data_IF_648330774919
#
_entry.id   IF_648330774919
#
_cell.length_a   1.000
_cell.length_b   1.000
_cell.length_c   1.000
_cell.angle_alpha   90.00
_cell.angle_beta   90.00
_cell.angle_gamma   90.00
#
_symmetry.space_group_name_H-M   'P 1'
#
loop_
_entity.id
_entity.type
_entity.pdbx_description
1 polymer ?
#
# COMPACT_ATOMS: atom_id res chain seq x y z
N UNK A 1 -47.18 14.60 8.80
CA UNK A 1 -46.15 14.26 8.20
C UNK A 1 -45.58 13.01 9.29
N UNK A 2 -45.80 12.61 10.37
CA UNK A 2 -45.24 11.36 10.95
C UNK A 2 -45.60 10.43 10.21
N UNK A 3 -46.63 9.48 9.12
CA UNK A 3 -47.10 8.74 8.81
C UNK A 3 -46.34 8.32 7.70
N UNK A 4 -45.33 9.55 7.06
CA UNK A 4 -44.68 9.35 5.74
C UNK A 4 -43.18 8.81 6.03
N UNK A 5 -43.20 9.47 6.98
CA UNK A 5 -41.77 9.40 7.74
C UNK A 5 -41.12 7.54 8.07
N UNK A 6 -42.59 7.73 8.89
CA UNK A 6 -42.66 5.86 9.47
C UNK A 6 -42.31 5.10 8.32
N UNK A 7 -43.31 5.32 7.31
CA UNK A 7 -43.34 4.22 6.19
C UNK A 7 -42.11 4.38 5.32
N UNK A 8 -41.35 5.34 5.25
CA UNK A 8 -39.71 5.65 4.26
C UNK A 8 -39.05 4.28 5.84
N UNK A 9 -39.04 4.55 6.50
CA UNK A 9 -38.28 4.16 7.90
C UNK A 9 -38.61 2.34 7.57
N UNK A 10 -39.39 1.73 7.68
CA UNK A 10 -40.15 0.49 7.03
C UNK A 10 -39.50 -0.38 5.71
N UNK A 11 -39.52 1.06 4.59
CA UNK A 11 -39.05 0.46 3.37
C UNK A 11 -37.62 0.21 3.71
N UNK A 12 -36.73 1.02 4.43
CA UNK A 12 -35.47 0.65 4.16
C UNK A 12 -34.97 -0.46 5.01
N UNK A 13 -35.84 -0.71 6.07
CA UNK A 13 -35.18 -1.71 6.94
C UNK A 13 -35.59 -3.28 6.12
N UNK A 14 -36.59 -3.40 5.13
CA UNK A 14 -37.21 -4.40 4.37
C UNK A 14 -35.57 -4.31 3.27
N UNK A 15 -35.32 -3.75 2.86
CA UNK A 15 -34.11 -3.74 2.01
C UNK A 15 -32.75 -3.87 2.25
N UNK A 16 -32.51 -3.73 3.83
CA UNK A 16 -31.44 -3.84 4.99
C UNK A 16 -31.36 -5.72 5.00
N UNK A 17 -32.85 -6.13 5.08
CA UNK A 17 -33.19 -7.62 5.48
C UNK A 17 -32.73 -8.52 4.28
N UNK A 18 -32.84 -7.98 3.12
CA UNK A 18 -32.94 -8.59 1.71
C UNK A 18 -31.55 -8.26 1.16
N UNK A 19 -30.84 -7.26 1.27
CA UNK A 19 -28.99 -7.06 1.34
C UNK A 19 -28.62 -8.10 1.66
N UNK A 20 -28.72 -8.10 3.14
CA UNK A 20 -28.17 -8.87 4.04
C UNK A 20 -28.36 -10.61 3.75
N UNK A 21 -29.09 -11.37 3.57
CA UNK A 21 -29.80 -12.29 2.97
C UNK A 21 -29.25 -12.61 1.87
N UNK A 22 -29.10 -11.66 1.29
CA UNK A 22 -28.57 -11.85 -0.15
C UNK A 22 -26.87 -11.99 -0.35
N UNK A 23 -26.12 -11.59 0.58
CA UNK A 23 -24.96 -11.83 0.51
C UNK A 23 -24.83 -13.24 1.27
N UNK A 24 -25.22 -13.06 2.29
CA UNK A 24 -25.54 -15.30 3.11
C UNK A 24 -25.41 -15.63 1.69
N UNK A 25 -26.05 -15.75 1.40
CA UNK A 25 -26.63 -16.80 0.09
C UNK A 25 -25.70 -16.86 -1.02
N UNK A 26 -25.03 -15.81 -0.86
CA UNK A 26 -23.62 -15.99 -2.54
C UNK A 26 -22.50 -16.13 -1.74
N UNK A 27 -21.87 -16.13 -0.46
CA UNK A 27 -21.16 -16.43 0.25
C UNK A 27 -20.20 -17.88 0.89
N UNK A 28 -21.05 -19.07 0.28
CA UNK A 28 -20.59 -19.90 0.41
C UNK A 28 -19.87 -20.86 -0.60
N UNK A 29 -19.23 -21.12 -0.81
CA UNK A 29 -18.87 -22.31 -2.15
C UNK A 29 -17.64 -22.47 -1.54
N UNK A 30 -17.40 -23.32 -0.48
CA UNK A 30 -16.21 -23.72 0.18
C UNK A 30 -15.26 -24.85 -1.13
N UNK A 31 -13.97 -24.95 -0.63
CA UNK A 31 -12.98 -25.92 -1.76
C UNK A 31 -13.53 -27.23 -1.24
N UNK A 32 -13.74 -28.19 -2.23
CA UNK A 32 -13.79 -29.04 -2.73
C UNK A 32 -12.28 -30.24 -2.16
N UNK A 33 -12.33 -30.74 -0.87
CA UNK A 33 -11.26 -31.66 -1.23
C UNK A 33 -11.18 -33.09 -1.89
N UNK A 34 -9.96 -33.42 -2.73
CA UNK A 34 -9.87 -34.16 -3.79
C UNK A 34 -8.25 -34.92 -3.57
N UNK A 35 -8.06 -35.68 -2.43
CA UNK A 35 -7.07 -37.12 -2.94
C UNK A 35 -7.19 -37.88 -3.77
N UNK A 36 -5.86 -37.51 -4.90
CA UNK A 36 -5.80 -38.89 -5.38
C UNK A 36 -3.71 -39.03 -5.56
N UNK A 37 -3.50 -39.98 -4.78
CA UNK A 37 -2.21 -40.21 -5.10
C UNK A 37 -1.84 -41.37 -6.39
N UNK A 38 -0.79 -41.50 -6.32
CA UNK A 38 -0.63 -42.91 -7.52
C UNK A 38 1.07 -42.41 -8.02
N UNK A 39 1.95 -43.40 -7.49
CA UNK A 39 3.45 -42.87 -8.13
C UNK A 39 4.20 -43.84 -9.29
N UNK A 40 4.32 -43.28 -10.02
CA UNK A 40 5.46 -43.39 -11.31
C UNK A 40 6.95 -43.38 -11.17
N UNK A 41 7.79 -44.14 -11.03
CA UNK A 41 9.24 -44.67 -11.41
C UNK A 41 10.02 -43.83 -12.14
N UNK A 42 11.28 -43.57 -11.50
CA UNK A 42 12.36 -43.69 -11.75
C UNK A 42 12.69 -43.36 -13.78
N UNK A 43 13.07 -42.71 -13.86
CA UNK A 43 14.29 -43.00 -15.83
C UNK A 43 15.63 -41.94 -14.98
N UNK A 44 16.39 -42.12 -14.97
CA UNK A 44 17.82 -41.50 -14.96
C UNK A 44 18.46 -41.33 -16.21
N UNK A 45 18.88 -39.73 -16.85
CA UNK A 45 19.34 -39.69 -17.70
C UNK A 45 20.39 -38.52 -16.78
N UNK A 46 21.39 -38.03 -18.12
CA UNK A 46 22.90 -37.75 -17.70
C UNK A 46 22.95 -36.11 -17.14
N UNK A 47 23.28 -35.85 -16.06
CA UNK A 47 23.76 -33.82 -15.98
C UNK A 47 24.19 -33.72 -16.80
N UNK A 48 23.62 -32.86 -17.68
CA UNK A 48 24.30 -31.56 -18.04
C UNK A 48 24.32 -30.59 -17.21
N UNK A 49 25.43 -30.41 -16.78
CA UNK A 49 26.42 -29.33 -15.96
C UNK A 49 25.53 -27.72 -16.30
N UNK A 50 24.38 -27.10 -16.12
CA UNK A 50 24.44 -25.57 -16.41
C UNK A 50 24.94 -24.87 -15.84
N UNK A 51 25.86 -23.75 -16.08
CA UNK A 51 26.07 -23.06 -15.46
C UNK A 51 25.52 -22.14 -14.13
N UNK A 52 25.93 -22.37 -12.63
CA UNK A 52 25.09 -21.73 -11.74
C UNK A 52 25.14 -20.18 -12.47
N UNK A 53 24.07 -19.87 -12.12
CA UNK A 53 23.63 -18.19 -11.96
C UNK A 53 24.75 -17.60 -11.06
N UNK A 54 25.91 -17.06 -11.14
CA UNK A 54 26.16 -16.16 -10.36
C UNK A 54 25.02 -15.70 -8.99
N UNK A 55 25.21 -16.09 -7.59
CA UNK A 55 24.27 -15.41 -6.56
C UNK A 55 25.01 -14.15 -6.47
N UNK A 56 24.54 -13.24 -6.81
CA UNK A 56 24.29 -11.86 -6.38
C UNK A 56 23.58 -11.81 -5.26
N UNK A 57 24.50 -11.45 -4.08
CA UNK A 57 24.34 -11.62 -3.01
C UNK A 57 23.09 -10.22 -2.47
N UNK A 58 21.51 -10.82 -2.34
CA UNK A 58 20.96 -9.59 -2.36
C UNK A 58 21.05 -9.70 -0.36
N UNK A 59 20.98 -8.06 -0.32
CA UNK A 59 21.00 -7.16 1.03
C UNK A 59 19.35 -8.28 1.36
N UNK A 60 19.90 -8.56 2.99
CA UNK A 60 18.48 -9.09 3.37
C UNK A 60 17.43 -8.02 3.89
N UNK A 61 16.16 -8.45 3.59
CA UNK A 61 14.85 -7.88 4.03
C UNK A 61 14.93 -7.78 5.59
N UNK A 62 15.63 -6.14 5.73
CA UNK A 62 14.83 -6.59 7.41
C UNK A 62 13.68 -5.95 7.93
N UNK A 63 13.22 -4.80 6.76
CA UNK A 63 12.06 -4.39 7.32
C UNK A 63 10.34 -4.96 6.63
N UNK A 64 10.33 -5.91 6.08
CA UNK A 64 9.24 -6.55 5.49
C UNK A 64 8.32 -5.83 5.08
N UNK A 65 7.58 -6.01 4.07
CA UNK A 65 6.21 -5.56 3.73
C UNK A 65 4.84 -6.54 5.06
N UNK A 66 4.13 -5.98 5.21
CA UNK A 66 3.50 -6.72 5.75
C UNK A 66 2.57 -7.45 5.05
N UNK A 67 1.98 -8.95 5.65
CA UNK A 67 1.45 -10.18 5.12
C UNK A 67 0.42 -9.52 4.19
N UNK A 68 0.51 -10.38 3.00
CA UNK A 68 -0.76 -9.83 2.40
C UNK A 68 -0.58 -8.44 1.33
N UNK A 69 0.79 -8.11 1.41
CA UNK A 69 1.01 -6.53 0.36
C UNK A 69 1.35 -7.10 -1.01
N UNK A 70 0.25 -6.35 -1.91
CA UNK A 70 0.22 -6.69 -3.34
C UNK A 70 0.96 -6.02 -4.12
N UNK A 71 1.52 -6.09 -5.10
CA UNK A 71 2.68 -5.49 -6.41
C UNK A 71 1.78 -5.08 -7.15
N UNK A 72 2.07 -3.72 -7.12
CA UNK A 72 1.57 -2.32 -8.03
C UNK A 72 2.79 -1.38 -8.67
N UNK A 73 2.64 -1.03 -9.80
CA UNK A 73 3.36 0.21 -9.78
C UNK A 73 2.87 1.33 -9.04
N UNK A 74 1.76 1.74 -9.35
CA UNK A 74 1.22 3.00 -8.45
C UNK A 74 -0.23 2.92 -7.82
N UNK A 75 -0.51 3.52 -7.13
CA UNK A 75 -1.49 4.04 -5.72
C UNK A 75 -2.40 4.84 -5.64
N UNK A 76 -3.47 4.73 -5.10
CA UNK A 76 -4.11 5.98 -4.44
C UNK A 76 -4.63 5.64 -3.14
N UNK A 77 -4.58 6.53 -2.36
CA UNK A 77 -5.35 6.25 -1.20
C UNK A 77 -6.48 6.16 -1.42
N UNK A 78 -7.82 5.85 -0.65
CA UNK A 78 -8.93 5.45 -0.99
C UNK A 78 -9.80 6.91 -0.84
N UNK A 79 -9.21 7.71 -0.12
CA UNK A 79 -9.74 9.25 -0.92
C UNK A 79 -9.78 9.94 -1.81
N UNK A 80 -8.17 9.31 -2.31
CA UNK A 80 -7.65 10.47 -3.71
C UNK A 80 -7.03 11.25 -3.63
N UNK A 81 -6.50 11.80 -2.32
CA UNK A 81 -5.73 12.85 -1.32
C UNK A 81 -4.10 12.57 -1.75
N UNK A 82 -4.05 11.25 -1.51
CA UNK A 82 -2.57 11.01 -1.53
C UNK A 82 -2.70 9.73 -2.64
N UNK A 83 -1.61 10.12 -3.72
CA UNK A 83 -0.84 9.00 -4.52
C UNK A 83 0.66 8.78 -4.92
N UNK A 84 0.70 7.43 -4.81
CA UNK A 84 2.30 6.91 -4.65
C UNK A 84 2.04 6.35 -5.61
N UNK A 85 3.47 6.57 -6.32
CA UNK A 85 4.54 5.66 -7.27
C UNK A 85 5.69 4.73 -7.29
N UNK A 86 6.01 3.87 -7.46
CA UNK A 86 7.13 2.83 -7.12
C UNK A 86 7.93 2.93 -8.63
N UNK A 87 9.30 3.08 -8.51
CA UNK A 87 10.47 3.16 -9.45
C UNK A 87 11.29 1.76 -9.12
N UNK A 88 12.31 1.71 -9.82
CA UNK A 88 13.33 0.64 -10.07
C UNK A 88 14.23 1.02 -8.14
N UNK A 89 14.36 2.56 -8.16
CA UNK A 89 14.94 3.31 -7.09
C UNK A 89 14.68 3.99 -6.08
N UNK A 90 13.17 3.48 -5.81
CA UNK A 90 12.52 4.54 -5.00
C UNK A 90 11.36 4.62 -4.75
N UNK A 91 10.51 4.75 -3.80
CA UNK A 91 9.20 4.93 -3.66
C UNK A 91 8.78 6.47 -3.47
N UNK A 92 7.55 6.83 -4.55
CA UNK A 92 7.45 8.49 -4.20
C UNK A 92 6.08 8.65 -3.93
N UNK A 93 5.39 9.41 -3.44
CA UNK A 93 4.13 9.74 -3.00
C UNK A 93 3.72 11.47 -2.99
N UNK A 94 2.60 12.12 -3.25
CA UNK A 94 2.29 13.46 -3.46
C UNK A 94 1.17 13.61 -2.87
N UNK A 95 0.63 14.71 -1.73
CA UNK A 95 -0.29 14.80 -1.54
C UNK A 95 -1.35 16.18 -2.43
N UNK A 96 -2.29 16.14 -2.76
CA UNK A 96 -3.28 17.10 -3.10
C UNK A 96 -3.49 18.37 -2.42
N UNK A 97 -4.10 17.56 -1.05
CA UNK A 97 -4.88 19.06 -0.05
C UNK A 97 -4.26 18.43 1.34
N UNK A 98 -3.17 19.62 1.64
CA UNK A 98 -2.82 19.53 3.28
C UNK A 98 -2.46 20.57 4.01
N UNK A 99 -2.45 20.33 5.04
CA UNK A 99 -2.58 21.37 5.97
C UNK A 99 -1.19 22.39 6.58
N UNK A 100 -0.12 21.51 5.78
CA UNK A 100 0.96 21.71 6.15
C UNK A 100 1.94 22.16 4.77
N UNK A 101 1.32 22.65 3.76
CA UNK A 101 2.12 22.71 2.67
C UNK A 101 2.57 23.90 1.91
N UNK A 102 2.41 24.42 2.68
CA UNK A 102 2.48 26.47 2.58
C UNK A 102 4.10 26.45 3.42
N UNK A 103 3.89 25.97 4.39
CA UNK A 103 5.20 25.90 5.33
C UNK A 103 6.57 24.84 5.16
N UNK A 104 6.36 23.85 4.22
CA UNK A 104 7.54 23.02 4.21
C UNK A 104 8.42 22.96 3.41
N UNK A 105 8.27 23.80 2.03
CA UNK A 105 9.22 23.15 0.53
C UNK A 105 10.30 24.52 0.14
N UNK A 106 11.22 25.39 1.32
CA UNK A 106 11.11 26.60 0.85
C UNK A 106 12.55 26.04 -0.43
N UNK A 107 12.93 24.68 0.04
CA UNK A 107 14.07 24.19 -0.82
C UNK A 107 14.18 23.95 -1.94
N UNK A 108 12.18 23.89 -2.70
CA UNK A 108 11.98 23.37 -3.98
C UNK A 108 11.66 24.54 -4.43
N UNK A 109 12.47 25.10 -5.82
CA UNK A 109 12.31 26.09 -7.10
C UNK A 109 10.82 25.61 -8.04
N UNK A 110 10.04 26.08 -7.41
CA UNK A 110 8.45 25.48 -8.38
C UNK A 110 7.89 24.99 -7.47
N UNK A 111 6.54 24.88 -8.10
CA UNK A 111 5.23 24.53 -7.60
C UNK A 111 4.17 23.31 -7.42
N UNK A 112 5.73 22.18 -6.89
CA UNK A 112 5.33 20.91 -5.84
C UNK A 112 5.07 20.67 -4.70
N UNK A 113 4.61 21.15 -3.90
CA UNK A 113 4.65 21.05 -2.21
C UNK A 113 3.81 19.75 -2.21
N UNK A 114 4.33 19.21 -1.36
CA UNK A 114 3.37 17.42 -1.06
C UNK A 114 3.87 16.76 -1.52
N UNK A 115 5.30 16.55 -2.20
CA UNK A 115 5.72 15.26 -2.06
C UNK A 115 6.86 14.46 -1.64
N UNK A 116 6.99 13.65 -0.98
CA UNK A 116 7.81 12.54 -0.25
C UNK A 116 8.51 11.51 -1.02
N UNK A 117 10.07 11.17 -0.95
CA UNK A 117 10.17 9.69 -1.65
C UNK A 117 11.16 9.01 -0.63
N UNK A 118 11.15 8.17 -0.66
CA UNK A 118 12.57 6.93 -0.55
C UNK A 118 13.20 6.29 -0.82
N UNK A 119 14.32 6.12 -1.24
CA UNK A 119 15.21 5.59 -2.07
C UNK A 119 16.07 4.55 -0.91
N UNK A 120 16.70 3.65 -1.43
CA UNK A 120 18.23 2.96 -0.42
C UNK A 120 18.51 3.95 0.88
N UNK A 121 18.83 4.69 0.54
CA UNK A 121 19.84 6.08 1.10
C UNK A 121 19.34 6.64 1.95
N UNK A 122 18.06 7.67 1.53
CA UNK A 122 17.65 8.80 1.97
C UNK A 122 15.65 8.81 2.10
N UNK A 123 15.22 9.28 2.49
CA UNK A 123 14.05 9.26 2.43
C UNK A 123 13.23 10.77 3.38
N UNK A 124 12.63 11.49 2.56
CA UNK A 124 12.73 12.85 2.75
C UNK A 124 11.38 13.61 1.28
N UNK A 125 11.56 15.18 1.51
CA UNK A 125 10.64 15.94 0.79
C UNK A 125 11.51 15.93 -0.76
N UNK A 126 10.88 15.58 -1.65
CA UNK A 126 11.14 15.79 -3.20
C UNK A 126 10.68 16.57 -3.62
N UNK A 127 11.43 17.27 -4.95
CA UNK A 127 11.21 18.50 -5.24
C UNK A 127 10.90 18.54 -7.20
N UNK A 128 10.63 16.67 -7.29
CA UNK A 128 10.30 16.20 -8.78
C UNK A 128 8.58 16.55 -8.37
N UNK A 129 8.51 17.26 -10.26
CA UNK A 129 7.24 17.96 -10.12
C UNK A 129 5.95 17.02 -10.28
N UNK A 130 5.87 15.96 -10.20
CA UNK A 130 4.61 15.38 -10.34
C UNK A 130 4.94 13.91 -9.89
N UNK A 131 3.64 13.28 -9.01
CA UNK A 131 4.05 11.53 -8.80
C UNK A 131 3.02 11.58 -9.62
N UNK A 132 3.48 10.32 -10.72
CA UNK A 132 1.91 9.76 -11.54
C UNK A 132 1.16 9.21 -10.66
N UNK A 133 0.07 10.07 -10.82
CA UNK A 133 -0.88 9.55 -9.68
C UNK A 133 -1.99 8.15 -11.23
N UNK A 134 -2.90 7.60 -10.44
CA UNK A 134 -3.79 6.95 -11.10
C UNK A 134 -3.66 5.25 -11.04
N UNK A 135 -2.91 4.75 -10.04
CA UNK A 135 -3.52 3.81 -9.93
C UNK A 135 -4.71 3.14 -8.71
N UNK A 136 -5.19 2.13 -8.73
CA UNK A 136 -6.18 1.66 -8.14
C UNK A 136 -6.00 1.98 -6.61
N UNK A 137 -7.22 2.51 -6.31
CA UNK A 137 -7.35 2.74 -4.38
C UNK A 137 -6.81 1.53 -3.70
N UNK A 138 -5.83 1.85 -2.91
CA UNK A 138 -5.23 0.81 -1.83
C UNK A 138 -6.57 0.86 -0.41
N UNK A 139 -6.82 -0.15 -0.71
CA UNK A 139 -7.73 -0.01 0.75
C UNK A 139 -6.88 0.19 2.54
N UNK A 140 -7.81 1.27 3.34
CA UNK A 140 -7.02 1.62 4.65
C UNK A 140 -6.64 -0.12 5.61
N UNK A 141 -5.37 -0.18 5.89
CA UNK A 141 -5.02 -1.27 6.36
C UNK A 141 -4.24 -2.39 5.19
N UNK A 142 -4.38 -2.38 3.89
CA UNK A 142 -3.32 -2.78 2.92
C UNK A 142 -2.29 -2.42 2.84
N UNK A 143 -1.38 -2.84 2.43
CA UNK A 143 -0.02 -2.51 1.72
C UNK A 143 0.21 -3.20 0.30
N UNK A 144 1.04 -2.18 -0.16
CA UNK A 144 1.49 -2.43 -1.78
C UNK A 144 2.84 -2.78 -1.39
N UNK A 145 3.62 -3.01 -2.55
CA UNK A 145 5.09 -3.45 -2.68
C UNK A 145 5.63 -3.77 -3.82
N UNK A 146 6.47 -3.01 -4.14
CA UNK A 146 7.60 -3.48 -5.72
C UNK A 146 8.90 -3.14 -5.04
N UNK A 147 9.66 -4.19 -5.80
CA UNK A 147 11.31 -4.36 -5.73
C UNK A 147 11.54 -4.29 -3.87
N UNK A 148 12.59 -3.47 -3.51
CA UNK A 148 12.90 -3.42 -2.13
C UNK A 148 11.53 -1.72 -1.75
N UNK A 149 11.17 -1.74 -2.32
CA UNK A 149 10.06 -0.59 -0.72
C UNK A 149 8.51 -1.08 -0.94
N UNK A 150 8.23 -0.88 0.34
CA UNK A 150 6.62 -1.38 0.49
C UNK A 150 6.23 0.46 1.08
N UNK A 151 4.49 -0.15 0.91
CA UNK A 151 3.59 1.17 1.42
C UNK A 151 2.47 0.35 2.48
N UNK A 152 2.01 0.99 3.24
CA UNK A 152 1.20 0.54 4.23
C UNK A 152 -0.02 2.14 3.87
N UNK A 153 -1.41 1.70 3.63
CA UNK A 153 -2.43 2.28 3.55
C UNK A 153 -3.33 2.85 4.58
N UNK A 154 -3.42 4.04 5.89
CA UNK A 154 -3.91 3.79 6.84
C UNK A 154 -5.04 4.92 6.41
N UNK A 155 -5.74 4.99 7.72
CA UNK A 155 -7.25 6.26 7.97
C UNK A 155 -6.01 7.36 8.08
N UNK A 156 -5.01 7.36 8.83
CA UNK A 156 -4.30 8.42 9.77
C UNK A 156 -3.11 8.26 8.35
N UNK A 157 -3.12 7.98 7.72
CA UNK A 157 -1.97 8.22 6.18
C UNK A 157 -1.60 6.92 5.50
N UNK A 158 -0.56 7.66 5.19
CA UNK A 158 0.22 6.48 4.29
C UNK A 158 2.02 6.15 4.66
N UNK A 159 2.17 5.33 5.06
CA UNK A 159 3.59 5.52 5.31
C UNK A 159 4.25 4.38 4.07
N UNK A 160 5.49 4.67 3.62
CA UNK A 160 6.27 4.00 2.62
C UNK A 160 7.92 3.62 3.04
N UNK A 161 8.39 2.50 2.67
CA UNK A 161 9.65 2.53 3.19
C UNK A 161 10.72 1.25 2.29
N UNK A 162 11.98 1.58 2.20
CA UNK A 162 13.00 0.44 1.89
C UNK A 162 12.79 -0.77 2.84
N UNK A 163 12.09 -1.75 1.91
CA UNK A 163 12.37 -3.14 3.07
C UNK A 163 13.57 -3.64 3.85
N UNK A 164 15.03 -2.74 3.36
CA UNK A 164 16.33 -3.38 3.04
C UNK A 164 17.07 -2.40 4.40
N UNK A 165 16.76 -1.04 3.88
CA UNK A 165 17.94 0.14 4.84
C UNK A 165 16.88 0.20 5.89
N UNK A 166 15.81 0.38 5.77
CA UNK A 166 14.65 1.09 6.57
C UNK A 166 14.42 2.51 6.48
N UNK A 167 14.88 3.20 5.58
CA UNK A 167 14.36 4.50 4.90
C UNK A 167 13.23 4.74 4.24
N UNK A 168 12.34 5.53 5.29
CA UNK A 168 11.43 5.78 5.22
C UNK A 168 10.57 7.20 5.29
N UNK A 169 9.23 7.04 4.80
CA UNK A 169 8.58 8.53 5.24
C UNK A 169 7.22 7.86 5.52
N UNK A 170 6.47 8.67 6.02
CA UNK A 170 5.12 9.14 6.60
C UNK A 170 4.49 10.34 5.87
N UNK A 171 3.02 10.62 5.39
CA UNK A 171 2.40 10.99 4.83
C UNK A 171 0.93 11.53 4.57
N UNK A 172 0.75 12.13 5.55
CA UNK A 172 -0.97 12.77 5.77
C UNK A 172 -1.41 14.53 5.32
N UNK A 173 -2.46 14.34 5.49
CA UNK A 173 -3.25 16.02 5.59
C UNK A 173 -2.48 16.44 6.60
N UNK A 174 -2.35 16.26 7.60
CA UNK A 174 -2.02 16.95 9.14
C UNK A 174 -0.64 17.09 9.00
N UNK A 175 0.41 16.27 8.31
CA UNK A 175 1.78 16.56 8.26
C UNK A 175 2.48 15.51 7.50
N UNK A 176 3.91 15.56 7.66
CA UNK A 176 4.71 14.27 7.01
C UNK A 176 5.98 13.90 8.06
N UNK A 177 6.38 12.76 7.81
CA UNK A 177 7.63 12.31 8.83
C UNK A 177 8.74 11.71 8.07
N UNK A 178 9.68 11.49 8.74
CA UNK A 178 10.63 10.94 7.83
C UNK A 178 11.35 9.73 9.06
N UNK A 179 12.03 8.59 8.98
CA UNK A 179 12.35 7.21 9.62
C UNK A 179 13.47 6.70 8.82
N UNK A 180 14.17 5.88 9.66
CA UNK A 180 15.05 4.74 9.27
C UNK A 180 15.06 3.63 9.53
N UNK A 181 13.68 3.50 10.19
CA UNK A 181 13.62 1.78 10.84
C UNK A 181 12.45 1.32 10.44
N UNK A 182 12.03 1.74 8.87
CA UNK A 182 10.72 0.82 8.28
C UNK A 182 9.51 1.45 8.28
N UNK A 183 8.65 0.65 8.61
CA UNK A 183 7.03 1.61 8.62
C UNK A 183 7.18 2.53 9.58
N UNK A 184 6.69 3.52 9.74
CA UNK A 184 6.40 4.62 10.43
C UNK A 184 4.38 4.37 10.50
N UNK A 185 4.61 3.32 11.82
CA UNK A 185 3.19 3.27 12.46
C UNK A 185 2.49 4.72 12.59
N UNK A 186 0.81 4.22 12.66
CA UNK A 186 0.32 5.44 12.94
C UNK A 186 0.14 5.96 14.13
N UNK A 187 0.40 4.98 15.09
CA UNK A 187 0.98 5.46 16.33
C UNK A 187 1.87 6.52 16.50
N UNK A 188 2.55 6.88 15.48
CA UNK A 188 4.00 7.99 15.46
C UNK A 188 3.70 8.84 15.04
N UNK A 189 2.32 9.23 13.98
CA UNK A 189 2.21 10.16 13.64
C UNK A 189 1.77 11.38 14.47
N UNK A 190 2.58 12.35 14.57
CA UNK A 190 2.72 13.50 15.62
C UNK A 190 2.90 14.28 14.48
N UNK A 191 1.82 14.84 14.08
CA UNK A 191 1.58 15.73 13.34
C UNK A 191 2.10 17.77 13.40
N UNK A 192 1.60 17.54 14.63
CA UNK A 192 1.56 18.90 15.58
C UNK A 192 1.96 19.33 17.19
N UNK A 193 3.25 18.66 17.04
CA UNK A 193 4.30 19.10 18.07
C UNK A 193 5.10 19.61 17.91
#
# INVERSE_FOLDING_TARGET
MMGLVLGILGLIAVILLGFVIYVFTRGYEGPATGSDATPSTSSSAPAHATPSPSATTEEPVKYPAPAGAITVDSFSSPSGNITCSFTADGVSCGIKESDWAEDGYASCSGSQVGVLSASKDKAGQSCESAVPGGGNALAYGAAATKGDYACHSTQDGISCWNTKTGQSFALARGGWMTGTAGEIGPQKFSWND
#
